data_IF_301551487661
#
_entry.id   IF_301551487661
#
_cell.length_a   1.000
_cell.length_b   1.000
_cell.length_c   1.000
_cell.angle_alpha   90.00
_cell.angle_beta   90.00
_cell.angle_gamma   90.00
#
_symmetry.space_group_name_H-M   'P 1'
#
loop_
_entity.id
_entity.type
_entity.pdbx_description
1 polymer ?
#
# COMPACT_ATOMS: atom_id res chain seq x y z
N UNK A 1 1.34 10.62 -11.38
CA UNK A 1 3.04 10.18 -10.63
C UNK A 1 3.12 10.85 -9.46
N UNK A 2 2.76 9.83 -8.25
CA UNK A 2 2.69 10.26 -7.36
C UNK A 2 4.13 11.21 -6.83
N UNK A 3 3.54 11.97 -6.55
CA UNK A 3 5.08 13.43 -5.92
C UNK A 3 5.50 12.74 -5.42
N UNK A 4 7.33 12.73 -5.28
CA UNK A 4 8.46 12.65 -5.04
C UNK A 4 8.26 13.45 -3.49
N UNK A 5 7.18 13.69 -2.82
CA UNK A 5 7.44 14.57 -1.75
C UNK A 5 6.77 13.95 -0.57
N UNK A 6 7.99 13.64 0.84
CA UNK A 6 7.07 13.49 1.60
C UNK A 6 5.50 13.89 1.87
N UNK A 7 5.12 13.11 2.33
CA UNK A 7 2.85 13.23 2.80
C UNK A 7 3.39 14.65 3.48
N UNK A 8 2.13 15.39 3.56
CA UNK A 8 2.02 16.86 4.20
C UNK A 8 2.23 16.44 6.22
N UNK A 9 2.50 15.40 5.88
CA UNK A 9 2.67 14.65 7.48
C UNK A 9 4.11 14.07 7.48
N UNK A 10 5.24 14.31 6.76
CA UNK A 10 6.87 13.90 6.75
C UNK A 10 6.82 12.37 6.71
N UNK A 11 5.53 11.86 6.31
CA UNK A 11 5.78 10.33 5.76
C UNK A 11 5.98 10.05 4.31
N UNK A 12 6.80 8.78 4.44
CA UNK A 12 7.34 7.92 2.85
C UNK A 12 6.22 7.62 2.31
N UNK A 13 5.73 8.05 0.88
CA UNK A 13 5.09 8.00 0.17
C UNK A 13 4.15 5.98 0.57
N UNK A 14 5.35 5.21 0.19
CA UNK A 14 4.87 3.52 0.44
C UNK A 14 4.72 3.14 2.03
N UNK A 15 5.05 4.04 3.31
CA UNK A 15 4.64 4.04 4.38
C UNK A 15 2.70 4.24 4.17
N UNK A 16 2.49 5.66 4.16
CA UNK A 16 1.45 6.06 4.27
C UNK A 16 0.67 5.54 3.51
N UNK A 17 0.56 4.52 2.29
CA UNK A 17 -0.22 3.79 1.69
C UNK A 17 -0.36 2.29 2.28
N UNK A 18 0.74 1.64 3.43
CA UNK A 18 0.34 0.83 3.54
C UNK A 18 -0.74 1.12 4.84
N UNK A 19 -0.34 2.63 5.63
CA UNK A 19 -1.19 2.95 6.80
C UNK A 19 -2.40 2.90 6.54
N UNK A 20 -2.98 3.61 5.04
CA UNK A 20 -3.85 3.72 4.51
C UNK A 20 -4.79 2.15 4.13
N UNK A 21 -4.15 1.47 3.69
CA UNK A 21 -4.31 0.00 3.35
C UNK A 21 -5.21 -0.56 4.86
N UNK A 22 -3.95 -0.43 6.04
CA UNK A 22 -4.15 -0.77 6.98
C UNK A 22 -5.44 -0.50 7.39
N UNK A 23 -5.82 0.76 7.73
CA UNK A 23 -7.21 0.99 8.26
C UNK A 23 -8.66 1.12 7.55
N UNK A 24 -8.21 1.16 6.01
CA UNK A 24 -9.45 0.93 5.52
C UNK A 24 -10.03 -0.35 5.35
N UNK A 25 -9.03 -1.52 4.73
CA UNK A 25 -9.04 -3.21 4.95
C UNK A 25 -8.87 -4.03 5.88
N UNK A 26 -8.05 -3.67 7.17
CA UNK A 26 -7.09 -4.30 7.62
C UNK A 26 -6.19 -5.37 7.38
N UNK A 27 -5.76 -4.79 6.04
CA UNK A 27 -5.03 -5.84 5.37
C UNK A 27 -3.31 -5.30 6.21
N UNK A 28 -2.46 -5.80 6.34
CA UNK A 28 -1.37 -5.37 6.63
C UNK A 28 -0.42 -5.74 6.13
N UNK A 29 0.64 -4.76 5.60
CA UNK A 29 1.43 -5.17 4.26
C UNK A 29 3.01 -4.24 5.12
N UNK A 30 4.03 -4.84 4.74
CA UNK A 30 5.34 -3.73 4.92
C UNK A 30 5.75 -3.06 3.81
N UNK A 31 5.94 -1.64 4.33
CA UNK A 31 6.51 -0.65 3.37
C UNK A 31 7.72 -0.95 2.64
N UNK A 32 8.21 -0.68 1.75
CA UNK A 32 9.18 -0.73 1.01
C UNK A 32 10.49 0.04 1.10
N UNK A 33 10.20 1.08 1.88
CA UNK A 33 11.09 2.07 2.39
C UNK A 33 11.76 1.52 3.69
N UNK A 34 11.37 0.42 4.37
CA UNK A 34 12.04 -0.22 5.22
C UNK A 34 13.08 -1.23 4.70
N UNK A 35 13.32 -1.60 3.66
CA UNK A 35 13.60 -2.38 3.11
C UNK A 35 15.19 -2.02 1.85
N UNK A 36 15.09 -0.52 1.55
CA UNK A 36 15.65 -0.19 0.75
C UNK A 36 14.79 0.31 -0.64
N UNK A 37 14.94 0.80 -1.59
CA UNK A 37 14.12 1.18 -2.73
C UNK A 37 14.65 1.90 -3.72
N UNK A 38 14.47 1.96 -5.06
CA UNK A 38 15.22 2.78 -6.03
C UNK A 38 14.56 4.19 -5.88
N UNK A 39 15.50 5.23 -5.88
CA UNK A 39 15.01 6.63 -5.10
C UNK A 39 13.66 6.78 -6.72
N UNK A 40 11.95 7.19 -6.17
CA UNK A 40 11.29 7.48 -7.29
C UNK A 40 10.80 6.25 -7.45
N UNK A 41 10.69 5.25 -6.97
CA UNK A 41 10.18 3.65 -6.75
C UNK A 41 9.44 3.40 -5.15
N UNK A 42 8.32 2.86 -5.53
CA UNK A 42 7.35 2.68 -4.13
C UNK A 42 7.23 1.38 -3.67
N UNK A 43 6.92 0.83 -2.88
CA UNK A 43 6.84 -0.64 -3.05
C UNK A 43 6.26 -0.90 -1.47
N UNK A 44 5.74 -2.74 -1.65
CA UNK A 44 5.24 -3.01 -0.22
C UNK A 44 5.70 -4.45 -0.59
N UNK A 45 5.74 -5.13 0.73
CA UNK A 45 6.03 -6.52 0.42
C UNK A 45 4.50 -7.01 1.52
N UNK A 46 3.58 -8.17 1.04
CA UNK A 46 2.78 -9.11 1.01
C UNK A 46 2.96 -10.03 1.62
N UNK A 47 2.59 -11.28 1.94
CA UNK A 47 2.99 -12.85 2.17
C UNK A 47 1.25 -13.56 0.74
N UNK A 48 1.74 -14.66 0.17
CA UNK A 48 1.04 -15.58 -0.31
C UNK A 48 0.91 -16.59 0.51
N UNK A 49 0.87 -16.89 1.87
CA UNK A 49 0.77 -18.12 2.88
C UNK A 49 -0.60 -18.18 2.61
N UNK A 50 -1.59 -17.79 2.99
CA UNK A 50 -2.82 -18.16 3.31
C UNK A 50 -3.29 -19.10 2.14
N UNK A 51 -4.55 -19.20 2.12
CA UNK A 51 -5.42 -20.76 1.46
C UNK A 51 -5.84 -19.48 0.41
N UNK A 52 -6.08 -19.90 -0.84
CA UNK A 52 -6.32 -19.45 -2.06
C UNK A 52 -7.37 -18.64 -2.13
N UNK A 53 -8.73 -19.25 -1.21
CA UNK A 53 -10.20 -18.62 -1.51
C UNK A 53 -10.14 -16.98 0.15
N UNK A 54 -9.32 -16.99 0.80
CA UNK A 54 -8.65 -16.12 1.84
C UNK A 54 -7.95 -15.37 0.94
N UNK A 55 -7.10 -16.17 0.01
CA UNK A 55 -6.48 -15.04 -0.93
C UNK A 55 -7.18 -13.84 -1.85
N UNK A 56 -7.75 -15.11 -2.03
CA UNK A 56 -9.02 -14.17 -3.46
C UNK A 56 -9.44 -13.21 -2.97
N UNK A 57 -10.38 -13.19 -1.35
CA UNK A 57 -11.08 -12.45 -0.46
C UNK A 57 -9.88 -11.22 -0.18
N UNK A 58 -8.57 -11.55 0.24
CA UNK A 58 -7.94 -10.48 0.38
C UNK A 58 -7.55 -9.34 -1.06
N UNK A 59 -7.30 -10.16 -2.07
CA UNK A 59 -6.89 -9.30 -3.00
C UNK A 59 -8.14 -8.56 -3.75
N UNK A 60 -9.39 -8.55 -3.43
CA UNK A 60 -10.56 -8.16 -3.84
C UNK A 60 -10.95 -6.69 -2.90
N UNK A 61 -10.35 -6.85 -1.49
CA UNK A 61 -10.46 -5.78 -1.06
C UNK A 61 -9.27 -5.00 -1.04
N UNK A 62 -8.07 -5.68 -1.54
CA UNK A 62 -6.60 -4.64 -1.95
C UNK A 62 -7.19 -3.48 -3.11
N UNK A 63 -7.70 -4.32 -4.11
CA UNK A 63 -7.90 -4.05 -5.35
C UNK A 63 -9.47 -2.38 -5.35
N UNK A 64 -10.16 -3.21 -4.59
CA UNK A 64 -11.82 -1.65 -4.25
C UNK A 64 -10.68 -0.96 -3.65
N UNK A 65 -9.96 -0.64 -2.55
CA UNK A 65 -9.39 0.44 -1.34
C UNK A 65 -8.24 0.89 -2.81
N UNK A 66 -7.40 -0.01 -3.88
CA UNK A 66 -6.45 1.00 -4.67
C UNK A 66 -6.82 1.56 -5.45
N UNK A 67 -7.96 1.35 -5.96
CA UNK A 67 -9.13 2.27 -6.87
C UNK A 67 -9.57 3.38 -6.02
N UNK A 68 -10.14 3.59 -5.07
CA UNK A 68 -10.49 4.49 -4.75
C UNK A 68 -9.33 5.18 -3.72
N UNK A 69 -8.01 4.58 -3.41
CA UNK A 69 -6.97 5.39 -2.86
C UNK A 69 -6.22 6.60 -4.47
N UNK A 70 -6.54 5.80 -5.60
CA UNK A 70 -5.93 6.30 -6.74
C UNK A 70 -6.81 7.46 -7.31
N UNK A 71 -8.26 7.70 -6.71
CA UNK A 71 -9.09 8.39 -7.10
C UNK A 71 -9.01 9.94 -6.43
N UNK A 72 -8.78 9.37 -4.95
CA UNK A 72 -9.10 10.40 -4.09
C UNK A 72 -7.73 11.45 -4.22
N UNK A 73 -6.09 10.69 -4.21
CA UNK A 73 -5.05 11.11 -3.89
C UNK A 73 -4.03 10.98 -5.46
N UNK A 74 -4.86 11.60 -6.93
CA UNK A 74 -4.42 11.51 -8.10
C UNK A 74 -3.38 12.68 -8.46
#
# INVERSE_FOLDING_TARGET
MLPQQETSLGQAPDFFYAMQLLENTGICVVPGSGFGQVPGTFHFRTTILPQLDKLKIMLQKFEEFHNKFLEEYK
#
